data_IF_761672369133
#
_entry.id   IF_761672369133
#
_cell.length_a   1.000
_cell.length_b   1.000
_cell.length_c   1.000
_cell.angle_alpha   90.00
_cell.angle_beta   90.00
_cell.angle_gamma   90.00
#
_symmetry.space_group_name_H-M   'P 1'
#
loop_
_entity.id
_entity.type
_entity.pdbx_description
1 polymer ?
#
# COMPACT_ATOMS: atom_id res chain seq x y z
N UNK A 1 3.51 22.55 15.61
CA UNK A 1 2.68 21.59 14.61
C UNK A 1 3.41 20.51 13.68
N UNK A 2 4.78 20.82 13.64
CA UNK A 2 5.90 19.71 13.21
C UNK A 2 5.92 18.29 13.18
N UNK A 3 5.79 18.17 14.88
CA UNK A 3 5.09 16.87 15.54
C UNK A 3 5.10 15.64 14.44
N UNK A 4 4.00 15.91 13.54
CA UNK A 4 3.39 14.65 13.15
C UNK A 4 4.01 14.62 11.80
N UNK A 5 4.85 15.32 11.21
CA UNK A 5 5.69 15.31 10.58
C UNK A 5 6.85 14.17 10.50
N UNK A 6 7.75 14.62 11.65
CA UNK A 6 9.12 14.00 12.32
C UNK A 6 8.44 12.64 12.46
N UNK A 7 7.03 12.64 13.13
CA UNK A 7 7.00 11.02 13.41
C UNK A 7 6.59 10.01 12.41
N UNK A 8 5.59 10.22 11.21
CA UNK A 8 5.44 9.66 9.92
C UNK A 8 6.79 9.56 9.31
N UNK A 9 8.03 10.47 9.15
CA UNK A 9 9.31 9.96 8.72
C UNK A 9 10.07 8.98 9.43
N UNK A 10 9.61 9.22 10.92
CA UNK A 10 10.80 7.65 11.53
C UNK A 10 9.80 6.73 11.37
N UNK A 11 9.00 6.85 11.39
CA UNK A 11 7.81 5.59 10.89
C UNK A 11 8.14 4.70 9.58
N UNK A 12 8.50 5.40 8.21
CA UNK A 12 8.83 5.24 7.30
C UNK A 12 10.20 4.27 7.60
N UNK A 13 11.48 4.86 8.13
CA UNK A 13 12.47 4.24 8.55
C UNK A 13 12.06 3.00 9.06
N UNK A 14 11.88 2.88 9.79
CA UNK A 14 11.28 1.84 10.68
C UNK A 14 10.48 0.63 9.92
N UNK A 15 9.95 0.96 8.82
CA UNK A 15 9.19 0.05 7.90
C UNK A 15 9.94 -0.23 6.84
N UNK A 16 11.00 0.32 6.65
CA UNK A 16 12.28 -0.31 5.50
C UNK A 16 13.39 -1.31 6.71
N UNK A 17 13.50 -0.47 7.59
CA UNK A 17 14.30 -1.53 8.44
C UNK A 17 13.47 -2.94 8.63
N UNK A 18 12.74 -2.82 9.15
CA UNK A 18 11.95 -3.97 9.45
C UNK A 18 11.88 -4.99 7.99
N UNK A 19 11.30 -4.24 7.33
CA UNK A 19 11.36 -5.55 5.26
C UNK A 19 12.86 -5.51 5.10
N UNK A 20 14.12 -4.98 5.31
CA UNK A 20 15.13 -5.35 5.23
C UNK A 20 15.87 -6.38 6.34
N UNK A 21 15.73 -7.01 7.13
CA UNK A 21 15.45 -7.79 8.07
C UNK A 21 14.85 -9.10 7.40
N UNK A 22 13.23 -9.02 7.12
CA UNK A 22 12.57 -9.65 7.22
C UNK A 22 13.26 -10.42 5.84
N UNK A 23 14.10 -9.40 4.93
CA UNK A 23 14.46 -10.52 3.53
C UNK A 23 15.71 -10.98 3.47
N UNK A 24 16.92 -10.60 4.85
CA UNK A 24 17.94 -10.95 4.86
C UNK A 24 17.74 -12.41 6.35
N UNK A 25 16.64 -12.09 6.65
CA UNK A 25 16.82 -13.15 7.91
C UNK A 25 15.31 -14.29 7.71
N UNK A 26 15.02 -14.26 6.09
CA UNK A 26 13.26 -14.68 5.92
C UNK A 26 12.95 -15.85 6.76
N UNK A 27 14.36 -16.83 6.56
CA UNK A 27 14.16 -18.24 7.78
C UNK A 27 14.36 -18.22 8.79
N UNK A 28 14.41 -17.76 9.63
CA UNK A 28 14.53 -17.37 11.38
C UNK A 28 13.81 -15.81 11.47
N UNK A 29 13.26 -14.95 11.04
CA UNK A 29 12.42 -13.81 10.71
C UNK A 29 11.07 -13.85 12.07
N UNK A 30 10.40 -14.95 11.52
CA UNK A 30 8.87 -14.84 12.03
C UNK A 30 9.65 -15.32 13.24
N UNK A 31 10.37 -16.43 13.56
CA UNK A 31 10.62 -17.30 14.88
C UNK A 31 11.32 -16.25 15.83
N UNK A 32 11.67 -14.49 15.52
CA UNK A 32 12.42 -13.75 16.20
C UNK A 32 11.67 -12.27 15.96
N UNK A 33 10.68 -12.49 15.57
CA UNK A 33 9.76 -11.16 15.22
C UNK A 33 8.64 -11.05 16.73
N UNK A 34 9.48 -10.45 17.09
CA UNK A 34 8.74 -10.59 18.57
C UNK A 34 8.10 -9.41 18.88
N UNK A 35 7.34 -8.76 19.94
CA UNK A 35 7.00 -7.82 20.57
C UNK A 35 7.77 -6.66 20.40
N UNK A 36 8.96 -7.23 21.11
CA UNK A 36 9.74 -6.55 21.25
C UNK A 36 10.56 -5.28 20.57
N UNK A 37 10.41 -6.04 19.22
CA UNK A 37 10.92 -5.43 17.82
C UNK A 37 10.34 -3.86 17.93
N UNK A 38 9.23 -3.62 17.96
CA UNK A 38 8.33 -2.99 17.53
C UNK A 38 7.82 -1.96 19.05
N UNK A 39 8.20 -2.31 20.15
CA UNK A 39 8.41 -1.36 21.49
C UNK A 39 9.72 -0.38 21.62
N UNK A 40 10.41 -1.26 21.08
CA UNK A 40 11.89 -0.75 20.98
C UNK A 40 11.68 0.38 19.57
N UNK A 41 11.75 -0.11 18.56
CA UNK A 41 11.32 1.10 17.63
C UNK A 41 10.36 2.50 17.87
N UNK A 42 9.14 2.00 18.47
CA UNK A 42 8.29 2.83 18.85
C UNK A 42 8.56 4.01 19.90
N UNK A 43 9.64 3.30 20.70
CA UNK A 43 10.39 4.20 22.19
C UNK A 43 11.28 5.11 21.24
N UNK A 44 12.13 4.62 20.44
CA UNK A 44 12.62 5.78 19.75
C UNK A 44 12.09 6.45 18.70
N UNK A 45 11.01 6.46 18.09
CA UNK A 45 10.57 7.13 17.21
C UNK A 45 9.78 8.26 18.13
N UNK A 46 9.04 7.95 19.42
CA UNK A 46 8.81 8.57 19.94
C UNK A 46 9.83 9.37 20.80
N UNK A 47 10.32 9.48 21.35
CA UNK A 47 11.57 10.16 21.74
C UNK A 47 12.46 10.97 20.97
N UNK A 48 12.53 10.92 19.60
CA UNK A 48 12.97 11.27 18.57
C UNK A 48 12.23 12.31 18.37
N UNK A 49 11.16 12.05 18.16
CA UNK A 49 9.69 12.80 17.77
C UNK A 49 9.80 13.92 18.95
N UNK A 50 9.66 13.78 20.13
CA UNK A 50 9.59 14.71 21.54
C UNK A 50 10.98 15.71 21.31
N UNK A 51 12.06 15.27 21.21
CA UNK A 51 13.52 15.75 20.83
C UNK A 51 12.97 16.88 19.75
N UNK A 52 12.76 16.60 18.53
CA UNK A 52 12.55 17.47 17.51
C UNK A 52 11.67 18.62 18.04
N UNK A 53 9.96 17.88 18.67
CA UNK A 53 9.62 19.22 18.72
C UNK A 53 9.78 20.11 20.17
N UNK A 54 10.38 19.57 20.91
CA UNK A 54 10.95 20.39 21.91
C UNK A 54 12.00 21.34 21.14
N UNK A 55 13.01 21.23 20.28
CA UNK A 55 14.08 22.02 19.64
C UNK A 55 13.23 22.91 18.95
N UNK A 56 12.21 22.30 18.01
CA UNK A 56 12.07 23.29 17.32
C UNK A 56 11.20 24.96 17.66
N UNK A 57 10.63 24.31 18.70
CA UNK A 57 10.07 26.04 19.73
C UNK A 57 11.17 26.55 19.88
N UNK A 58 12.56 26.77 19.56
CA UNK A 58 13.15 27.93 19.90
C UNK A 58 13.77 28.87 18.43
N UNK A 59 13.52 29.08 17.67
CA UNK A 59 14.06 29.52 16.15
C UNK A 59 14.46 28.63 15.18
N UNK A 60 14.78 28.49 13.69
CA UNK A 60 15.65 27.88 13.01
C UNK A 60 16.67 27.75 13.42
N UNK A 61 17.72 27.53 13.58
CA UNK A 61 19.25 27.18 14.16
C UNK A 61 19.88 26.63 13.17
N UNK A 62 20.97 26.31 13.44
CA UNK A 62 22.06 25.44 12.62
C UNK A 62 21.88 24.05 12.83
N UNK A 63 21.03 23.99 14.53
CA UNK A 63 21.37 22.36 14.93
C UNK A 63 19.72 21.84 14.09
N UNK A 64 18.61 22.46 13.39
CA UNK A 64 17.99 22.06 12.94
C UNK A 64 18.22 21.76 11.34
N UNK A 65 18.90 22.53 10.65
CA UNK A 65 19.89 22.85 9.54
C UNK A 65 20.28 21.01 9.49
N UNK A 66 21.25 20.69 10.42
CA UNK A 66 21.86 19.65 10.88
C UNK A 66 21.22 18.59 10.51
N UNK A 67 20.19 18.92 11.20
CA UNK A 67 19.08 17.33 11.74
C UNK A 67 18.40 16.87 10.41
N UNK A 68 17.80 18.37 9.74
CA UNK A 68 17.50 18.02 8.31
C UNK A 68 18.18 17.09 6.91
N UNK A 69 19.52 18.02 7.18
CA UNK A 69 20.82 16.87 6.45
C UNK A 69 20.95 15.28 7.01
N UNK A 70 21.06 15.39 7.60
CA UNK A 70 21.30 14.48 8.47
C UNK A 70 19.75 13.42 8.16
N UNK A 71 18.91 13.68 8.51
CA UNK A 71 17.40 12.73 7.85
C UNK A 71 17.36 12.81 6.06
N UNK A 72 17.99 13.86 5.43
CA UNK A 72 17.65 13.50 3.86
C UNK A 72 18.18 12.44 3.67
N UNK A 73 19.86 12.24 4.47
CA UNK A 73 21.05 11.40 4.03
C UNK A 73 20.33 10.01 4.49
N UNK A 74 19.60 10.23 5.48
CA UNK A 74 18.99 8.35 5.58
C UNK A 74 18.10 8.23 4.70
N UNK A 75 17.02 9.18 4.71
CA UNK A 75 16.04 8.77 3.38
C UNK A 75 17.07 8.33 2.27
N UNK A 76 18.12 9.03 2.10
CA UNK A 76 18.33 8.63 0.48
C UNK A 76 19.39 6.95 0.46
N UNK A 77 20.05 7.00 1.83
CA UNK A 77 20.60 5.82 2.22
C UNK A 77 19.56 4.77 2.33
N UNK A 78 18.35 4.72 2.73
CA UNK A 78 17.17 4.35 2.55
C UNK A 78 16.75 3.57 1.10
N UNK A 79 16.91 5.10 0.13
CA UNK A 79 16.23 5.13 -1.10
C UNK A 79 17.27 3.77 -1.82
N UNK A 80 18.35 3.76 -1.14
CA UNK A 80 19.55 3.13 -1.60
C UNK A 80 19.11 1.50 -1.73
N UNK A 81 19.01 1.32 -0.23
CA UNK A 81 18.98 0.22 0.98
C UNK A 81 18.21 -0.83 -0.31
N UNK A 82 16.84 0.15 -0.42
CA UNK A 82 15.49 -0.32 -0.79
C UNK A 82 15.62 -0.79 -2.26
N UNK A 83 16.04 0.15 -2.97
CA UNK A 83 16.78 -0.12 -4.65
C UNK A 83 17.28 -1.76 -4.70
N UNK A 84 18.34 -1.55 -3.61
CA UNK A 84 19.27 -3.50 -3.73
C UNK A 84 18.52 -4.42 -3.05
N UNK A 85 17.41 -4.36 -2.49
CA UNK A 85 16.77 -5.33 -1.68
C UNK A 85 15.83 -5.41 -2.93
N UNK A 86 15.52 -4.61 -4.06
CA UNK A 86 14.78 -4.86 -4.60
C UNK A 86 15.14 -6.06 -5.66
N UNK A 87 16.24 -5.30 -6.10
CA UNK A 87 17.46 -6.30 -7.05
C UNK A 87 17.64 -7.36 -6.52
N UNK A 88 18.00 -7.77 -5.09
CA UNK A 88 18.20 -8.73 -4.75
C UNK A 88 16.95 -10.18 -4.61
N UNK A 89 15.47 -9.82 -4.07
CA UNK A 89 14.51 -10.13 -4.27
C UNK A 89 14.18 -10.59 -5.61
N UNK A 90 14.37 -9.93 -6.72
CA UNK A 90 14.49 -10.09 -8.04
C UNK A 90 15.49 -11.36 -8.51
N UNK A 91 16.37 -11.46 -8.23
CA UNK A 91 17.26 -12.26 -8.74
C UNK A 91 17.73 -13.53 -7.68
N UNK A 92 17.02 -13.36 -6.63
CA UNK A 92 16.97 -14.55 -5.68
C UNK A 92 15.84 -15.27 -6.16
N UNK A 93 14.42 -14.44 -6.56
CA UNK A 93 13.18 -14.85 -7.38
C UNK A 93 13.45 -16.13 -8.74
N UNK A 94 14.24 -15.27 -9.65
CA UNK A 94 14.57 -16.00 -11.07
C UNK A 94 15.65 -17.31 -10.40
N UNK A 95 16.42 -17.09 -9.64
CA UNK A 95 17.65 -18.03 -9.39
C UNK A 95 16.99 -19.66 -8.38
N UNK A 96 15.85 -19.49 -7.80
CA UNK A 96 15.39 -19.94 -6.92
C UNK A 96 14.27 -20.68 -7.48
N UNK A 97 13.49 -19.60 -8.50
CA UNK A 97 12.11 -20.35 -8.45
C UNK A 97 12.02 -21.59 -8.85
N UNK A 98 12.60 -22.27 -10.08
CA UNK A 98 12.66 -23.65 -10.81
C UNK A 98 13.55 -24.94 -9.20
N UNK A 99 14.11 -24.02 -8.70
CA UNK A 99 15.13 -25.50 -7.27
C UNK A 99 13.78 -25.03 -6.40
N UNK A 100 13.27 -24.27 -5.88
CA UNK A 100 12.84 -24.21 -4.53
C UNK A 100 11.29 -25.56 -4.54
N UNK A 101 11.12 -26.80 -3.96
CA UNK A 101 10.33 -27.17 -3.70
C UNK A 101 8.98 -27.26 -2.75
N UNK A 102 9.52 -26.17 -1.92
CA UNK A 102 8.99 -25.81 -0.66
C UNK A 102 7.48 -25.17 -1.29
N UNK A 103 6.43 -24.95 -1.01
CA UNK A 103 4.91 -23.95 -1.27
C UNK A 103 5.43 -22.80 -0.64
N UNK A 104 5.87 -22.63 0.56
CA UNK A 104 5.86 -21.94 1.67
C UNK A 104 7.04 -20.79 1.15
N UNK A 105 8.39 -21.10 0.96
CA UNK A 105 9.58 -20.51 0.08
C UNK A 105 8.94 -19.76 -0.43
N UNK A 106 8.61 -20.38 -1.98
CA UNK A 106 7.91 -19.54 -3.14
C UNK A 106 7.01 -18.35 -3.02
N UNK A 107 5.98 -18.91 -1.95
CA UNK A 107 5.50 -18.09 -1.64
C UNK A 107 5.65 -16.48 -1.32
N UNK A 108 6.72 -16.84 0.10
CA UNK A 108 7.40 -15.48 0.80
C UNK A 108 7.99 -15.08 -0.16
N UNK A 109 9.08 -15.49 -0.90
CA UNK A 109 9.89 -15.01 -1.96
C UNK A 109 8.74 -14.23 -2.84
N UNK A 110 7.99 -14.37 -3.67
CA UNK A 110 6.87 -14.00 -4.46
C UNK A 110 5.92 -12.83 -3.53
N UNK A 111 6.02 -12.82 -2.45
CA UNK A 111 5.05 -12.05 -1.35
C UNK A 111 6.52 -10.92 -1.44
N UNK A 112 7.22 -11.29 -1.36
CA UNK A 112 8.77 -10.34 -0.64
C UNK A 112 9.22 -9.03 -2.01
N UNK A 113 8.87 -9.75 -3.31
CA UNK A 113 8.79 -8.84 -4.54
C UNK A 113 7.60 -8.07 -4.91
N UNK A 114 6.55 -8.20 -4.67
CA UNK A 114 5.27 -8.04 -4.19
C UNK A 114 5.23 -6.97 -3.26
N UNK A 115 5.48 -6.65 -2.44
CA UNK A 115 5.55 -5.91 -0.93
C UNK A 115 6.66 -4.99 -1.16
N UNK A 116 7.45 -5.21 -1.68
CA UNK A 116 8.54 -4.25 -2.52
C UNK A 116 8.24 -3.24 -3.24
N UNK A 117 7.44 -3.19 -4.27
CA UNK A 117 6.93 -2.91 -5.26
C UNK A 117 5.92 -1.69 -4.94
N UNK A 118 4.91 -2.22 -3.84
CA UNK A 118 4.15 -1.57 -3.60
C UNK A 118 4.75 -0.15 -2.37
N UNK A 119 5.44 -1.24 -1.44
CA UNK A 119 6.52 0.03 -1.15
C UNK A 119 7.31 1.21 -1.69
N UNK A 120 7.54 1.10 -2.96
CA UNK A 120 8.72 2.14 -3.65
C UNK A 120 8.09 3.12 -3.83
N UNK A 121 6.46 3.10 -4.56
CA UNK A 121 6.16 4.29 -4.77
C UNK A 121 5.68 5.62 -3.22
N UNK A 122 5.22 4.89 -2.03
CA UNK A 122 5.32 5.98 -1.06
C UNK A 122 6.50 5.98 -0.39
N UNK A 123 7.30 5.37 -0.18
CA UNK A 123 8.87 5.74 -0.37
C UNK A 123 9.42 6.55 -1.20
N UNK A 124 9.06 7.09 -2.34
CA UNK A 124 9.34 7.92 -3.59
C UNK A 124 8.50 9.33 -2.75
N UNK A 125 7.53 9.19 -2.38
CA UNK A 125 6.47 10.36 -2.54
C UNK A 125 7.00 11.36 -0.82
N UNK A 126 7.64 9.77 0.07
CA UNK A 126 8.57 10.06 1.08
C UNK A 126 9.42 11.18 0.30
N UNK A 127 10.28 10.66 -0.47
CA UNK A 127 11.61 11.38 -0.47
C UNK A 127 11.37 12.33 -1.13
N UNK A 128 10.31 12.55 -1.85
CA UNK A 128 10.10 13.96 -2.74
C UNK A 128 9.07 14.85 -1.41
N UNK A 129 8.78 14.74 -0.33
CA UNK A 129 7.97 15.34 0.94
C UNK A 129 9.14 16.00 1.51
N UNK A 130 10.31 15.37 1.67
CA UNK A 130 11.20 15.26 2.84
C UNK A 130 12.46 16.63 1.84
N UNK A 131 12.18 16.65 0.48
CA UNK A 131 13.23 17.51 -0.32
C UNK A 131 12.64 18.57 -0.55
N UNK A 132 10.94 18.80 -0.91
CA UNK A 132 10.49 19.75 -0.43
C UNK A 132 10.17 20.58 0.74
N UNK A 133 10.10 19.76 1.87
CA UNK A 133 10.38 20.48 3.02
C UNK A 133 11.50 21.01 2.96
N UNK A 134 12.51 20.41 3.13
CA UNK A 134 14.05 20.45 3.23
C UNK A 134 14.46 22.17 2.44
N UNK A 135 14.12 21.99 1.09
CA UNK A 135 14.00 23.42 0.32
C UNK A 135 13.15 24.63 1.17
N UNK A 136 11.71 24.27 1.17
CA UNK A 136 11.17 25.62 1.88
C UNK A 136 11.99 25.90 3.41
N UNK A 137 12.12 25.07 4.22
CA UNK A 137 13.01 25.57 5.33
C UNK A 137 14.77 26.21 5.39
N UNK A 138 15.69 25.70 4.15
CA UNK A 138 16.51 26.70 3.11
C UNK A 138 15.93 27.87 3.06
N UNK A 139 15.09 28.16 2.08
CA UNK A 139 14.74 29.76 1.94
C UNK A 139 13.90 30.08 2.94
N UNK A 140 13.07 29.57 3.81
CA UNK A 140 12.93 30.47 5.30
C UNK A 140 14.43 31.13 6.47
N UNK A 141 15.32 30.04 6.10
CA UNK A 141 16.17 30.46 6.92
C UNK A 141 17.09 31.82 6.34
N UNK A 142 17.49 31.66 5.34
CA UNK A 142 18.23 32.48 4.27
C UNK A 142 17.21 33.79 4.26
N UNK A 143 16.26 33.48 4.35
CA UNK A 143 15.11 35.05 4.61
C UNK A 143 15.62 35.83 3.18
N UNK A 144 15.59 35.24 2.20
CA UNK A 144 15.90 36.25 1.22
C UNK A 144 14.43 37.05 0.97
N UNK A 145 13.18 36.94 1.27
CA UNK A 145 12.28 37.95 1.44
C UNK A 145 12.13 38.25 3.11
N UNK A 146 12.89 39.97 3.05
CA UNK A 146 12.67 40.51 4.09
C UNK A 146 10.98 40.26 4.79
N UNK A 147 9.82 40.17 3.51
CA UNK A 147 8.69 40.49 4.33
C UNK A 147 8.22 39.48 4.92
N UNK A 148 7.58 39.71 5.79
CA UNK A 148 6.64 38.71 6.81
C UNK A 148 5.38 37.78 5.99
N UNK A 149 5.01 38.68 5.10
CA UNK A 149 4.12 37.77 4.35
C UNK A 149 4.45 36.94 3.85
N UNK A 150 5.74 36.78 3.09
CA UNK A 150 6.14 35.70 2.13
C UNK A 150 6.67 34.64 3.23
N UNK A 151 6.89 34.80 4.42
CA UNK A 151 7.53 33.87 5.11
C UNK A 151 6.10 32.68 5.67
N UNK A 152 4.81 34.17 6.23
CA UNK A 152 3.64 32.88 5.98
C UNK A 152 3.06 32.26 5.41
N UNK A 153 3.24 32.96 4.02
CA UNK A 153 2.83 32.33 2.56
C UNK A 153 3.24 31.08 2.46
N UNK A 154 4.91 31.24 2.47
CA UNK A 154 5.14 29.94 2.16
C UNK A 154 5.17 28.34 3.44
N UNK A 155 5.20 29.42 4.42
CA UNK A 155 4.85 28.16 5.64
C UNK A 155 3.60 27.53 5.50
N UNK A 156 2.60 28.24 5.09
CA UNK A 156 1.18 27.78 4.89
C UNK A 156 1.26 26.70 3.58
N UNK A 157 1.96 27.41 2.96
CA UNK A 157 2.44 26.18 1.67
C UNK A 157 2.71 25.25 1.59
N UNK A 158 4.12 24.80 2.60
CA UNK A 158 4.80 23.75 2.99
C UNK A 158 3.82 22.75 3.64
N UNK A 159 3.05 23.37 4.66
CA UNK A 159 1.94 22.60 5.42
C UNK A 159 0.76 21.83 4.24
N UNK A 160 -0.17 22.64 3.44
CA UNK A 160 -0.47 22.45 2.71
C UNK A 160 0.22 21.20 1.65
N UNK A 161 1.07 21.26 0.88
CA UNK A 161 2.24 20.52 0.54
C UNK A 161 2.32 19.13 1.54
N UNK A 162 2.80 19.06 2.62
CA UNK A 162 3.01 18.18 3.40
C UNK A 162 1.84 17.26 3.76
N UNK A 163 0.69 17.63 3.94
CA UNK A 163 -0.62 17.71 4.38
C UNK A 163 -1.16 16.80 3.15
N UNK A 164 -0.73 17.02 1.86
CA UNK A 164 -1.38 16.41 0.37
C UNK A 164 -0.39 15.35 0.40
N UNK A 165 1.35 15.65 0.33
CA UNK A 165 1.85 14.60 0.04
C UNK A 165 1.57 13.40 1.39
N UNK A 166 1.09 13.41 2.92
CA UNK A 166 0.70 12.62 3.51
C UNK A 166 -0.22 11.87 3.35
N UNK A 167 -1.45 12.54 2.69
CA UNK A 167 -3.00 12.13 1.92
C UNK A 167 -2.25 11.30 1.22
N UNK A 168 -1.64 11.28 0.12
CA UNK A 168 -1.05 10.66 -0.74
C UNK A 168 -0.12 9.19 -0.87
N UNK A 169 0.46 9.37 0.06
CA UNK A 169 1.38 8.09 1.16
C UNK A 169 0.49 6.84 1.23
N UNK A 170 -0.53 7.83 2.17
CA UNK A 170 -1.46 6.50 2.62
C UNK A 170 -2.08 5.95 1.71
N UNK A 171 -3.19 7.12 0.82
CA UNK A 171 -4.13 6.57 -0.79
C UNK A 171 -2.85 5.65 -1.53
N UNK A 172 -2.11 5.94 -1.67
CA UNK A 172 -0.90 5.13 -2.73
C UNK A 172 -0.54 3.92 -2.38
N UNK A 173 -0.73 3.43 -0.60
CA UNK A 173 -0.02 2.23 -0.03
C UNK A 173 -2.21 1.48 -0.05
N UNK A 174 -2.75 1.83 0.30
CA UNK A 174 -4.85 1.32 0.12
C UNK A 174 -4.70 0.97 -1.57
N UNK A 175 -4.03 1.88 -2.56
CA UNK A 175 -4.60 1.36 -3.93
C UNK A 175 -3.68 0.27 -4.48
N UNK A 176 -2.50 0.68 -4.11
CA UNK A 176 -1.38 -0.65 -4.41
C UNK A 176 -1.17 -1.82 -3.94
N UNK A 177 -2.04 -1.79 -2.42
CA UNK A 177 -2.23 -3.16 -1.91
C UNK A 177 -3.71 -3.72 -2.33
N UNK A 178 -3.31 -4.92 -2.80
CA UNK A 178 -4.43 -5.73 -2.91
C UNK A 178 -5.77 -6.28 -2.34
N UNK A 179 -5.42 -6.57 -1.02
CA UNK A 179 -6.34 -6.85 -0.18
C UNK A 179 -7.10 -5.63 0.36
N UNK A 180 -6.44 -4.45 0.56
CA UNK A 180 -6.98 -2.81 1.03
C UNK A 180 -7.71 -2.15 0.03
N UNK A 181 -7.54 -2.31 -1.56
CA UNK A 181 -8.08 -1.84 -2.71
C UNK A 181 -9.60 -2.94 -2.60
N UNK A 182 -9.43 -4.04 -2.53
CA UNK A 182 -10.72 -4.90 -2.62
C UNK A 182 -11.64 -4.11 -1.07
N UNK A 183 -10.89 -4.74 -0.34
CA UNK A 183 -11.98 -4.22 1.01
C UNK A 183 -12.74 -2.75 0.83
N UNK A 184 -11.48 -1.84 0.26
CA UNK A 184 -12.15 -0.52 0.01
C UNK A 184 -13.37 -0.66 -0.87
N UNK A 185 -12.81 -1.70 -1.75
CA UNK A 185 -14.05 -1.10 -3.26
C UNK A 185 -15.26 -1.93 -2.23
N UNK A 186 -15.47 -2.78 -1.44
CA UNK A 186 -16.38 -3.19 -0.96
C UNK A 186 -17.46 -2.21 0.30
N UNK A 187 -16.07 -1.11 0.80
CA UNK A 187 -17.30 -0.31 1.69
C UNK A 187 -17.69 0.59 0.95
N UNK A 188 -17.04 1.13 -0.13
CA UNK A 188 -17.36 2.87 -1.23
C UNK A 188 -18.74 1.48 -1.76
N UNK A 189 -18.78 0.37 -2.01
CA UNK A 189 -20.23 0.18 -2.54
C UNK A 189 -21.45 -0.13 -1.65
N UNK A 190 -21.07 -0.86 0.15
CA UNK A 190 -21.74 -0.33 1.19
C UNK A 190 -22.18 1.08 1.59
N UNK A 191 -21.29 1.84 1.18
CA UNK A 191 -21.90 3.41 1.60
C UNK A 191 -22.60 4.02 0.40
N UNK A 192 -22.75 3.58 -0.78
CA UNK A 192 -23.34 3.76 -1.92
C UNK A 192 -24.99 3.35 -2.00
N UNK A 193 -25.13 1.95 -1.43
CA UNK A 193 -26.03 1.36 -1.28
C UNK A 193 -26.57 1.50 0.05
N UNK A 194 -25.78 2.33 1.03
CA UNK A 194 -26.91 2.83 2.14
C UNK A 194 -27.40 4.75 1.67
N UNK A 195 -26.22 5.28 0.64
CA UNK A 195 -26.71 6.61 0.60
C UNK A 195 -27.81 6.55 -0.43
N UNK A 196 -28.37 5.33 -1.20
CA UNK A 196 -29.29 4.91 -2.03
C UNK A 196 -30.43 5.15 -1.09
N UNK A 197 -30.30 4.22 -0.28
CA UNK A 197 -31.21 3.71 0.52
C UNK A 197 -31.88 4.96 1.55
N UNK A 198 -31.17 5.70 2.08
CA UNK A 198 -31.22 7.13 2.64
C UNK A 198 -32.06 8.32 1.69
N UNK A 199 -31.64 8.31 0.46
CA UNK A 199 -32.01 9.33 -0.93
C UNK A 199 -32.41 8.46 -2.04
N UNK A 200 -33.56 7.50 -1.38
CA UNK A 200 -34.45 7.06 -2.67
C UNK A 200 -34.19 8.60 -3.62
N UNK A 201 -34.20 8.41 -4.74
CA UNK A 201 -34.08 8.97 -5.67
C UNK A 201 -35.62 9.26 -6.02
N UNK A 202 -36.28 10.54 -5.68
CA UNK A 202 -37.60 10.40 -6.45
C UNK A 202 -37.79 10.32 -7.83
N UNK A 203 -37.66 9.38 -7.84
CA UNK A 203 -38.07 8.71 -9.64
C UNK A 203 -39.16 8.65 -10.11
N UNK A 204 -39.95 9.25 -10.58
CA UNK A 204 -41.35 9.27 -11.95
C UNK A 204 -41.14 7.07 -11.76
N UNK A 205 -42.25 6.53 -10.98
CA UNK A 205 -42.92 5.29 -11.35
C UNK A 205 -43.43 5.13 -12.48
N UNK A 206 -43.04 5.18 -13.65
CA UNK A 206 -43.23 4.92 -14.74
C UNK A 206 -43.76 3.18 -15.03
N UNK A 207 -44.33 2.75 -14.41
CA UNK A 207 -45.40 1.54 -14.62
C UNK A 207 -45.41 0.93 -15.70
N UNK A 208 -44.60 0.08 -15.54
CA UNK A 208 -44.11 -1.12 -16.78
C UNK A 208 -43.02 -2.10 -16.47
N UNK A 209 -44.07 -2.99 -15.28
CA UNK A 209 -43.34 -4.23 -15.08
C UNK A 209 -44.71 -5.34 -15.73
N UNK A 210 -43.16 -5.71 -16.64
CA UNK A 210 -43.55 -7.19 -17.25
C UNK A 210 -43.40 -8.04 -17.03
N UNK A 211 -43.97 -9.31 -16.81
CA UNK A 211 -43.72 -10.35 -15.58
C UNK A 211 -42.07 -11.14 -15.88
N UNK A 212 -41.18 -10.92 -14.97
CA UNK A 212 -40.48 -11.97 -15.01
C UNK A 212 -40.63 -13.05 -14.13
N UNK A 213 -40.64 -14.30 -14.31
CA UNK A 213 -40.93 -15.65 -13.81
C UNK A 213 -39.55 -15.60 -13.03
N UNK A 214 -39.77 -16.23 -11.70
CA UNK A 214 -38.90 -16.45 -10.57
C UNK A 214 -38.63 -17.51 -10.62
N UNK A 215 -36.68 -17.92 -10.80
CA UNK A 215 -36.12 -19.58 -10.42
C UNK A 215 -35.66 -19.63 -9.25
N UNK A 216 -36.67 -20.23 -8.67
CA UNK A 216 -35.90 -20.94 -7.44
C UNK A 216 -34.87 -22.05 -7.86
N UNK A 217 -34.01 -21.49 -7.03
CA UNK A 217 -32.91 -22.62 -6.79
C UNK A 217 -33.01 -23.16 -5.49
N UNK A 218 -32.83 -24.65 -5.63
CA UNK A 218 -32.80 -25.68 -4.05
C UNK A 218 -31.85 -25.65 -3.95
N UNK A 219 -31.59 -25.79 -2.54
CA UNK A 219 -30.35 -25.77 -1.88
C UNK A 219 -30.57 -27.07 -1.05
N UNK A 220 -30.04 -28.39 -1.65
CA UNK A 220 -29.54 -29.52 -1.27
C UNK A 220 -28.88 -29.69 -0.11
N UNK A 221 -29.21 -29.73 1.44
CA UNK A 221 -28.75 -29.76 2.87
C UNK A 221 -28.28 -30.99 2.60
N UNK A 222 -27.20 -31.73 2.38
CA UNK A 222 -26.71 -32.99 2.69
C UNK A 222 -24.97 -32.52 3.43
N UNK A 223 -25.00 -32.79 4.83
CA UNK A 223 -23.58 -32.40 5.37
C UNK A 223 -22.38 -33.00 4.82
N UNK A 224 -21.69 -31.98 5.59
CA UNK A 224 -19.84 -33.03 5.99
C UNK A 224 -18.86 -32.71 4.71
N UNK A 225 -19.59 -32.55 2.89
CA UNK A 225 -17.97 -31.76 2.12
C UNK A 225 -18.87 -30.62 1.68
N UNK A 226 -18.32 -29.43 1.30
CA UNK A 226 -18.48 -28.21 0.61
C UNK A 226 -17.69 -28.46 -0.79
N UNK A 227 -17.99 -29.37 -1.67
CA UNK A 227 -18.09 -29.82 -2.78
C UNK A 227 -18.38 -28.69 -3.73
N UNK A 228 -17.45 -27.39 -3.90
CA UNK A 228 -17.40 -26.43 -4.65
C UNK A 228 -17.86 -26.93 -6.53
N UNK A 229 -19.76 -27.15 -6.31
CA UNK A 229 -20.07 -27.67 -7.98
C UNK A 229 -20.26 -26.62 -8.68
N UNK A 230 -19.12 -26.40 -9.79
CA UNK A 230 -18.79 -25.61 -10.57
C UNK A 230 -20.18 -25.85 -11.34
N UNK A 231 -21.29 -24.84 -11.72
CA UNK A 231 -22.04 -25.53 -12.76
C UNK A 231 -21.96 -24.25 -14.04
N UNK A 232 -21.90 -24.92 -14.91
CA UNK A 232 -21.64 -24.52 -16.33
C UNK A 232 -22.87 -23.32 -17.09
N UNK A 233 -22.65 -22.67 -17.58
CA UNK A 233 -23.79 -21.23 -18.10
C UNK A 233 -25.23 -22.51 -18.58
N UNK A 234 -24.82 -23.56 -18.86
CA UNK A 234 -26.19 -24.43 -19.70
C UNK A 234 -26.60 -25.32 -18.22
N UNK A 235 -26.55 -25.18 -16.97
CA UNK A 235 -26.94 -25.56 -15.98
C UNK A 235 -26.08 -26.97 -15.82
N UNK A 236 -25.25 -27.55 -16.56
CA UNK A 236 -24.08 -29.31 -16.25
C UNK A 236 -23.14 -28.94 -15.34
N UNK A 237 -23.56 -29.54 -14.17
CA UNK A 237 -22.59 -30.05 -13.04
C UNK A 237 -21.56 -30.57 -13.49
N UNK A 238 -20.29 -30.34 -13.61
CA UNK A 238 -19.04 -30.19 -13.98
C UNK A 238 -18.71 -30.72 -12.36
N UNK A 239 -18.42 -31.77 -13.06
CA UNK A 239 -17.62 -33.13 -12.36
C UNK A 239 -16.18 -33.03 -12.27
N UNK A 240 -16.30 -32.04 -11.07
CA UNK A 240 -14.48 -31.66 -10.62
C UNK A 240 -13.66 -32.56 -9.74
N UNK A 241 -12.89 -33.32 -10.63
CA UNK A 241 -11.82 -34.38 -9.97
C UNK A 241 -11.55 -33.48 -8.71
N UNK A 242 -11.01 -34.46 -7.95
CA UNK A 242 -9.59 -33.66 -6.79
C UNK A 242 -8.74 -32.85 -7.48
N UNK A 243 -8.52 -31.50 -7.93
CA UNK A 243 -7.37 -31.31 -8.48
C UNK A 243 -6.51 -31.30 -7.65
N UNK A 244 -5.05 -31.52 -8.28
CA UNK A 244 -3.88 -31.72 -7.17
C UNK A 244 -3.63 -30.52 -7.10
N UNK A 245 -3.05 -29.94 -5.34
CA UNK A 245 -2.08 -29.46 -5.36
C UNK A 245 -1.59 -28.65 -5.96
N UNK A 246 -0.66 -28.72 -7.32
CA UNK A 246 0.06 -28.52 -7.95
C UNK A 246 -0.51 -28.12 -9.36
N UNK A 247 -1.89 -28.83 -9.72
CA UNK A 247 -2.73 -28.20 -10.44
C UNK A 247 -3.37 -26.93 -10.34
N UNK A 248 -4.22 -26.77 -9.05
CA UNK A 248 -4.89 -26.27 -8.54
C UNK A 248 -3.89 -24.32 -8.54
N UNK A 249 -2.80 -24.22 -7.98
CA UNK A 249 -1.57 -23.43 -7.71
C UNK A 249 -1.18 -23.27 -9.58
N UNK A 250 -0.99 -24.40 -10.38
CA UNK A 250 -1.13 -23.97 -11.65
C UNK A 250 -2.78 -22.92 -12.36
N UNK A 251 -3.39 -23.41 -11.87
CA UNK A 251 -4.42 -22.47 -12.46
C UNK A 251 -4.84 -21.46 -11.70
N UNK A 252 -4.15 -21.40 -10.54
CA UNK A 252 -4.31 -19.78 -9.67
C UNK A 252 -2.80 -19.04 -10.70
N UNK A 253 -1.74 -19.53 -10.99
CA UNK A 253 -0.65 -18.87 -11.83
C UNK A 253 -1.23 -18.28 -13.19
N UNK A 254 -2.24 -19.11 -13.69
CA UNK A 254 -2.42 -19.18 -15.52
C UNK A 254 -3.69 -17.43 -14.95
N UNK A 255 -4.67 -17.79 -14.21
CA UNK A 255 -5.54 -16.88 -13.53
C UNK A 255 -4.84 -15.97 -13.16
N UNK A 256 -3.57 -15.79 -12.20
CA UNK A 256 -2.66 -14.20 -12.60
C UNK A 256 -1.84 -14.06 -13.30
N UNK A 257 -1.75 -14.06 -13.96
CA UNK A 257 -1.27 -14.35 -15.76
C UNK A 257 -2.25 -13.72 -16.46
N UNK A 258 -3.07 -14.11 -16.62
CA UNK A 258 -4.37 -13.72 -17.61
C UNK A 258 -5.16 -12.19 -16.54
N UNK A 259 -5.18 -11.92 -15.44
CA UNK A 259 -5.47 -11.09 -14.58
C UNK A 259 -4.65 -9.57 -14.86
N UNK A 260 -2.94 -9.93 -15.33
CA UNK A 260 -1.86 -9.10 -15.29
C UNK A 260 -2.06 -9.06 -16.82
N UNK A 261 -2.33 -9.49 -18.02
CA UNK A 261 -2.76 -9.31 -19.27
C UNK A 261 -3.51 -8.47 -19.11
N UNK A 262 -4.79 -8.92 -18.81
CA UNK A 262 -5.89 -7.81 -18.92
C UNK A 262 -6.01 -6.40 -18.22
N UNK A 263 -4.99 -5.74 -17.01
CA UNK A 263 -4.36 -4.97 -16.69
C UNK A 263 -3.73 -4.29 -17.22
N UNK A 264 -3.05 -4.86 -18.24
CA UNK A 264 -1.73 -4.37 -18.99
C UNK A 264 -2.22 -3.48 -20.79
N UNK A 265 -3.74 -4.49 -21.16
CA UNK A 265 -4.57 -4.07 -22.18
C UNK A 265 -4.86 -2.76 -22.07
N UNK A 266 -4.11 -1.22 -22.37
CA UNK A 266 -4.77 -0.05 -21.92
C UNK A 266 -6.29 0.08 -22.94
N UNK A 267 -7.24 0.69 -22.08
CA UNK A 267 -8.34 0.95 -22.64
C UNK A 267 -8.50 1.95 -23.87
N UNK A 268 -7.07 1.20 -24.74
CA UNK A 268 -7.11 2.34 -26.02
C UNK A 268 -7.94 2.01 -27.03
N UNK A 269 -8.56 0.82 -27.52
CA UNK A 269 -9.63 0.28 -28.01
C UNK A 269 -10.89 0.71 -28.10
N UNK A 270 -11.50 1.75 -26.87
CA UNK A 270 -12.15 2.26 -26.58
C UNK A 270 -12.97 3.88 -26.85
N UNK A 271 -12.21 4.27 -27.66
CA UNK A 271 -12.29 6.10 -27.84
C UNK A 271 -12.35 6.19 -29.74
N UNK A 272 -12.46 4.71 -30.55
CA UNK A 272 -12.63 4.80 -31.51
C UNK A 272 -13.65 3.97 -31.81
N UNK A 273 -15.22 4.58 -31.70
CA UNK A 273 -16.10 4.10 -32.45
C UNK A 273 -17.13 5.26 -31.54
#
# INVERSE_FOLDING_TARGET
MLAPTYFRNYLAHVLVIERLMATLWAKNYENRRGWHFSAIWFSIVMGLTTLNVLHTSQQVDFLTWLTFGFVLTLALIELFLFAFLWKLNIQNYQRKWSKIQNLSERYQLSENVRTTKQMLVPLLLHLINLCLGSAIITIVFYRPFANQFYYDFFGELTFATVSVSNFLIELTMILFHPFLRRRLGKTIEKVRNAHKKCWPTVGHTTNNRIGMTSMTGEIGDNGDQQMMILVNLHGEKLRTEPISQTEHFELLQKAWEEMDRRSVKPTAERIVN
#
